data_IF_682193944639
#
_entry.id   IF_682193944639
#
_cell.length_a   1.000
_cell.length_b   1.000
_cell.length_c   1.000
_cell.angle_alpha   90.00
_cell.angle_beta   90.00
_cell.angle_gamma   90.00
#
_symmetry.space_group_name_H-M   'P 1'
#
loop_
_entity.id
_entity.type
_entity.pdbx_description
1 polymer ?
#
# COMPACT_ATOMS: atom_id res chain seq x y z
N UNK A 1 4.34 -41.07 -5.44
CA UNK A 1 3.87 -39.64 -5.01
C UNK A 1 2.35 -39.60 -4.77
N UNK A 2 2.38 -39.81 -3.31
CA UNK A 2 0.63 -39.75 -2.72
C UNK A 2 0.58 -38.25 -2.63
N UNK A 3 -0.27 -37.96 -3.34
CA UNK A 3 -0.85 -36.60 -3.04
C UNK A 3 -1.71 -36.10 -2.22
N UNK A 4 -0.99 -35.47 -1.01
CA UNK A 4 -1.58 -35.21 0.14
C UNK A 4 -2.46 -34.29 0.27
N UNK A 5 -3.92 -34.12 0.10
CA UNK A 5 -5.02 -33.17 0.03
C UNK A 5 -4.47 -31.99 0.79
N UNK A 6 -4.73 -30.84 0.27
CA UNK A 6 -5.14 -29.41 0.95
C UNK A 6 -4.36 -28.82 2.11
N UNK A 7 -3.13 -29.51 2.42
CA UNK A 7 -2.56 -28.49 3.16
C UNK A 7 -2.23 -27.04 3.03
N UNK A 8 -2.71 -26.57 3.57
CA UNK A 8 -1.95 -24.74 3.45
C UNK A 8 -0.87 -24.69 4.37
N UNK A 9 0.21 -24.99 4.05
CA UNK A 9 2.10 -25.05 4.98
C UNK A 9 2.40 -23.88 4.69
N UNK A 10 2.30 -22.91 5.41
CA UNK A 10 2.76 -21.89 5.54
C UNK A 10 4.16 -21.64 6.70
N UNK A 11 5.10 -21.03 5.72
CA UNK A 11 6.75 -20.99 6.28
C UNK A 11 6.51 -20.03 7.49
N UNK A 12 7.25 -20.45 8.44
CA UNK A 12 7.53 -19.58 9.78
C UNK A 12 7.96 -18.10 9.48
N UNK A 13 8.42 -17.53 7.76
CA UNK A 13 8.62 -15.97 7.52
C UNK A 13 7.02 -15.68 7.15
N UNK A 14 6.39 -16.43 6.76
CA UNK A 14 4.87 -16.08 5.81
C UNK A 14 4.17 -15.90 7.10
N UNK A 15 4.36 -16.52 8.29
CA UNK A 15 3.61 -16.17 9.64
C UNK A 15 4.03 -14.90 10.01
N UNK A 16 5.23 -14.68 10.36
CA UNK A 16 5.44 -13.86 10.69
C UNK A 16 5.70 -12.42 10.06
N UNK A 17 5.24 -12.62 9.07
CA UNK A 17 5.01 -11.66 8.06
C UNK A 17 3.54 -11.07 7.57
N UNK A 18 2.76 -12.21 8.41
CA UNK A 18 1.27 -11.57 8.92
C UNK A 18 0.74 -11.24 10.11
N UNK A 19 1.90 -11.37 11.00
CA UNK A 19 1.72 -10.22 12.44
C UNK A 19 2.43 -8.93 12.00
N UNK A 20 3.75 -8.84 11.27
CA UNK A 20 3.65 -8.04 11.04
C UNK A 20 3.22 -6.77 10.24
N UNK A 21 2.32 -7.01 9.28
CA UNK A 21 1.19 -6.87 8.71
C UNK A 21 -0.39 -5.98 9.55
N UNK A 22 -0.18 -7.41 10.05
CA UNK A 22 -1.42 -6.82 11.26
C UNK A 22 -1.11 -5.29 12.21
N UNK A 23 0.67 -5.54 12.40
CA UNK A 23 0.45 -4.75 13.55
C UNK A 23 0.49 -3.44 12.44
N UNK A 24 0.97 -3.36 11.44
CA UNK A 24 0.74 -2.19 10.13
C UNK A 24 -0.55 -1.47 9.81
N UNK A 25 -1.52 -2.81 9.75
CA UNK A 25 -2.90 -2.29 9.88
C UNK A 25 -3.36 -1.67 10.70
N UNK A 26 -3.49 -1.99 11.68
CA UNK A 26 -3.21 -1.14 13.46
C UNK A 26 -2.87 0.00 13.40
N UNK A 27 -1.47 -0.10 12.87
CA UNK A 27 -0.78 1.64 13.46
C UNK A 27 -1.20 2.53 12.36
N UNK A 28 -1.52 1.71 11.28
CA UNK A 28 -1.90 2.74 9.91
C UNK A 28 -3.98 3.34 10.33
N UNK A 29 -4.54 2.69 11.36
CA UNK A 29 -5.93 2.89 11.82
C UNK A 29 -5.45 3.68 13.07
N UNK A 30 -4.87 3.80 14.04
CA UNK A 30 -4.54 4.62 15.46
C UNK A 30 -4.03 5.70 14.45
N UNK A 31 -3.69 5.90 13.54
CA UNK A 31 -2.70 7.37 12.89
C UNK A 31 -3.87 7.95 12.02
N UNK A 32 -4.89 7.50 11.82
CA UNK A 32 -6.10 7.55 11.23
C UNK A 32 -5.94 7.61 9.51
N UNK A 33 -4.85 7.17 9.05
CA UNK A 33 -4.50 7.11 7.69
C UNK A 33 -5.42 7.17 6.23
N UNK A 34 -6.14 5.89 7.16
CA UNK A 34 -8.00 5.74 5.95
C UNK A 34 -8.93 6.04 6.42
N UNK A 35 -8.92 7.11 7.20
CA UNK A 35 -9.60 8.42 7.35
C UNK A 35 -9.49 9.72 6.07
N UNK A 36 -8.41 9.74 7.10
CA UNK A 36 -7.74 10.51 5.43
C UNK A 36 -7.58 10.43 3.94
N UNK A 37 -7.44 9.46 3.90
CA UNK A 37 -7.41 8.56 2.44
C UNK A 37 -8.76 9.02 2.07
N UNK A 38 -9.64 8.43 3.02
CA UNK A 38 -11.27 8.20 2.60
C UNK A 38 -12.23 9.88 2.58
N UNK A 39 -11.13 10.84 2.89
CA UNK A 39 -11.81 11.99 3.27
C UNK A 39 -11.09 12.72 1.98
N UNK A 40 -10.19 12.33 0.78
CA UNK A 40 -10.12 12.82 -0.18
C UNK A 40 -10.45 12.53 -1.45
N UNK A 41 -10.66 13.29 -2.48
CA UNK A 41 -11.41 13.00 -4.02
C UNK A 41 -11.56 11.73 -4.37
N UNK A 42 -12.01 10.73 -4.77
CA UNK A 42 -12.06 9.40 -5.39
C UNK A 42 -10.78 9.28 -6.39
N UNK A 43 -10.87 10.22 -7.22
CA UNK A 43 -9.39 10.47 -8.39
C UNK A 43 -8.14 11.28 -7.71
N UNK A 44 -8.17 11.92 -6.65
CA UNK A 44 -7.01 12.57 -5.86
C UNK A 44 -5.90 11.42 -6.06
N UNK A 45 -5.00 11.50 -6.08
CA UNK A 45 -3.50 11.27 -6.08
C UNK A 45 -2.98 11.88 -4.70
N UNK A 46 -3.04 11.06 -3.22
CA UNK A 46 -2.25 11.41 -2.31
C UNK A 46 -0.80 11.07 -2.66
N UNK A 47 0.25 12.05 -2.21
CA UNK A 47 1.72 12.05 -1.39
C UNK A 47 1.27 11.48 -0.12
N UNK A 48 2.24 10.34 0.27
CA UNK A 48 2.62 10.22 1.61
C UNK A 48 2.89 11.56 2.88
N UNK A 49 3.62 12.50 1.83
CA UNK A 49 3.88 13.98 2.44
C UNK A 49 2.28 14.49 2.81
N UNK A 50 1.63 14.34 2.34
CA UNK A 50 -0.15 15.11 1.69
C UNK A 50 -0.65 14.83 3.16
N UNK A 51 -0.36 13.23 3.21
CA UNK A 51 -0.95 13.03 4.63
C UNK A 51 -0.36 12.84 5.73
N UNK A 52 0.65 13.03 6.16
CA UNK A 52 1.40 13.26 7.10
C UNK A 52 1.47 14.27 7.47
N UNK A 53 1.00 15.44 7.08
CA UNK A 53 0.52 17.20 7.16
C UNK A 53 -0.72 16.78 7.62
N UNK A 54 -1.32 15.76 7.66
CA UNK A 54 -3.23 15.47 8.34
C UNK A 54 -2.53 15.21 9.67
N UNK A 55 -1.56 14.64 10.09
CA UNK A 55 -1.22 14.02 11.32
C UNK A 55 -0.55 14.81 12.44
N UNK A 56 -0.86 14.94 13.47
CA UNK A 56 0.26 16.00 14.53
C UNK A 56 1.50 15.58 15.28
N UNK A 57 2.01 15.42 13.78
CA UNK A 57 3.40 14.84 14.26
C UNK A 57 4.56 15.85 14.07
N UNK A 58 5.68 15.46 14.73
CA UNK A 58 7.02 16.49 14.30
C UNK A 58 8.05 15.23 13.91
N UNK A 59 7.79 14.36 13.81
CA UNK A 59 8.53 13.21 13.18
C UNK A 59 9.30 13.62 11.79
N UNK A 60 10.49 14.58 11.67
CA UNK A 60 10.73 14.29 10.12
C UNK A 60 10.79 12.79 9.41
N UNK A 61 10.69 11.62 9.72
CA UNK A 61 10.69 10.62 9.06
C UNK A 61 9.75 10.28 9.22
N UNK A 62 8.36 10.61 9.72
CA UNK A 62 7.01 9.97 9.44
C UNK A 62 6.05 9.71 7.95
N UNK A 63 7.21 10.96 6.95
CA UNK A 63 6.94 10.30 5.52
C UNK A 63 6.89 9.15 4.96
N UNK A 64 8.56 8.98 5.24
CA UNK A 64 8.86 8.02 5.35
C UNK A 64 8.84 6.43 5.48
N UNK A 65 8.13 6.51 7.24
CA UNK A 65 8.11 5.69 7.69
C UNK A 65 6.19 5.37 7.45
N UNK A 66 5.37 6.35 6.73
CA UNK A 66 4.26 6.15 6.37
C UNK A 66 4.39 5.77 5.14
N UNK A 67 5.19 5.65 3.90
CA UNK A 67 5.71 4.93 3.21
C UNK A 67 5.61 3.65 2.86
N UNK A 68 6.53 3.52 3.85
CA UNK A 68 6.77 1.92 3.90
C UNK A 68 5.58 1.21 4.72
N UNK A 69 4.70 1.86 5.22
CA UNK A 69 3.59 0.55 6.37
C UNK A 69 2.68 0.45 4.67
N UNK A 70 2.34 1.75 3.88
CA UNK A 70 1.29 1.44 2.80
C UNK A 70 2.04 0.43 1.91
N UNK A 71 3.26 0.77 1.64
CA UNK A 71 3.45 -0.36 0.46
C UNK A 71 3.52 -2.00 1.14
N UNK A 72 3.72 -1.95 2.54
CA UNK A 72 3.43 -3.13 3.14
C UNK A 72 2.18 -3.36 2.83
N UNK A 73 1.07 -2.53 3.85
CA UNK A 73 -0.25 -2.97 3.49
C UNK A 73 -0.95 -3.45 1.73
N UNK A 74 0.06 -2.49 1.10
CA UNK A 74 -0.49 -2.96 -0.35
C UNK A 74 -0.11 -4.10 -1.20
N UNK A 75 1.35 -4.74 -0.44
CA UNK A 75 1.93 -5.79 -1.15
C UNK A 75 0.66 -6.78 -0.41
N UNK A 76 0.29 -7.05 0.55
CA UNK A 76 -1.01 -7.80 1.09
C UNK A 76 -2.76 -7.89 0.37
N UNK A 77 -2.91 -6.78 -0.98
CA UNK A 77 -4.14 -6.11 -0.76
C UNK A 77 -4.77 -5.36 -0.30
N UNK A 78 -4.51 -4.63 0.69
CA UNK A 78 -5.23 -3.95 1.81
C UNK A 78 -5.48 -2.51 1.15
N UNK A 79 -4.24 -1.98 0.35
CA UNK A 79 -4.56 -0.60 -0.94
C UNK A 79 -4.16 -1.44 -2.19
N UNK A 80 -5.27 0.03 -3.24
CA UNK A 80 -4.99 -0.71 -4.48
C UNK A 80 -3.72 0.23 -4.35
N UNK A 81 -2.76 0.04 -5.28
CA UNK A 81 -1.86 1.02 -5.97
C UNK A 81 -2.20 1.28 -7.36
N UNK A 82 -2.69 2.66 -7.27
CA UNK A 82 -3.34 3.14 -8.70
C UNK A 82 -2.25 3.65 -9.76
N UNK A 83 -0.86 2.82 -9.99
CA UNK A 83 0.36 3.28 -10.78
C UNK A 83 -0.46 3.47 -12.18
N UNK A 84 -1.80 4.41 -12.66
CA UNK A 84 -1.64 3.57 -13.77
C UNK A 84 -2.28 5.02 -14.73
N UNK A 85 -1.04 5.51 -15.28
CA UNK A 85 -0.82 6.65 -16.52
C UNK A 85 -0.41 5.14 -17.74
N UNK A 86 -1.21 4.34 -18.01
CA UNK A 86 -1.05 3.43 -19.57
C UNK A 86 -1.31 4.81 -19.90
N UNK A 87 -0.68 5.24 -20.93
CA UNK A 87 -0.07 6.65 -22.18
C UNK A 87 -0.65 5.06 -23.16
N UNK A 88 -1.76 4.90 -23.63
CA UNK A 88 -2.29 4.63 -24.84
C UNK A 88 -2.34 5.21 -25.69
N UNK A 89 -1.08 6.28 -26.17
CA UNK A 89 -1.44 6.73 -27.20
C UNK A 89 -0.39 6.31 -28.22
N UNK A 90 -1.17 5.72 -29.12
CA UNK A 90 -1.38 4.94 -30.08
C UNK A 90 -1.29 6.06 -31.50
N UNK A 91 0.09 6.51 -31.48
CA UNK A 91 0.58 7.58 -32.78
C UNK A 91 1.58 7.02 -33.51
N UNK A 92 1.71 5.80 -33.89
CA UNK A 92 2.76 5.25 -35.25
C UNK A 92 2.77 6.62 -35.98
N UNK A 93 2.59 7.72 -36.32
CA UNK A 93 3.60 8.53 -37.59
C UNK A 93 4.41 8.00 -38.30
N UNK A 94 4.09 7.71 -39.32
CA UNK A 94 5.15 7.09 -40.07
C UNK A 94 5.68 7.97 -40.51
N UNK A 95 7.44 8.45 -40.50
CA UNK A 95 7.93 9.21 -40.87
C UNK A 95 8.33 8.35 -42.12
N UNK A 96 8.28 9.05 -43.72
CA UNK A 96 8.49 8.85 -44.96
C UNK A 96 10.53 9.65 -44.89
#
# INVERSE_FOLDING_TARGET
MALHEGEVCFSIAELQNLTFVQTVLRAADEVKVFDIIADAEPEAQLFTAEIVSNIPTSNPKAAETLDRMLRSLSSYGFLMNTSSRQSQDGARCERT
#
